data_IF_292836000199
#
_entry.id   IF_292836000199
#
_cell.length_a   1.000
_cell.length_b   1.000
_cell.length_c   1.000
_cell.angle_alpha   90.00
_cell.angle_beta   90.00
_cell.angle_gamma   90.00
#
_symmetry.space_group_name_H-M   'P 1'
#
loop_
_entity.id
_entity.type
_entity.pdbx_description
1 polymer ?
#
# COMPACT_ATOMS: atom_id res chain seq x y z
N UNK A 1 8.57 -62.61 -22.68
CA UNK A 1 8.48 -62.99 -23.74
C UNK A 1 7.62 -62.13 -24.39
N UNK A 2 7.58 -61.90 -25.61
CA UNK A 2 8.21 -60.93 -26.73
C UNK A 2 7.90 -59.90 -26.59
N UNK A 3 8.78 -58.41 -26.88
CA UNK A 3 9.39 -58.70 -28.76
C UNK A 3 8.79 -57.62 -29.63
N UNK A 4 9.73 -56.74 -29.97
CA UNK A 4 9.66 -55.80 -31.39
C UNK A 4 8.55 -55.02 -31.45
N UNK A 5 8.63 -53.42 -32.59
CA UNK A 5 10.01 -53.80 -33.37
C UNK A 5 10.05 -52.35 -33.65
N UNK A 6 11.49 -51.70 -33.61
CA UNK A 6 11.79 -50.68 -34.32
C UNK A 6 11.63 -50.16 -35.66
N UNK A 7 11.31 -49.01 -35.92
CA UNK A 7 11.49 -48.58 -37.94
C UNK A 7 12.37 -47.13 -37.99
N UNK A 8 13.70 -47.45 -38.65
CA UNK A 8 13.99 -45.94 -39.13
C UNK A 8 14.01 -45.47 -40.14
N UNK A 9 13.39 -44.18 -40.78
CA UNK A 9 13.75 -43.95 -42.15
C UNK A 9 13.18 -42.30 -41.61
N UNK A 10 14.01 -41.75 -42.68
CA UNK A 10 15.20 -41.35 -43.66
C UNK A 10 15.45 -39.96 -44.09
N UNK A 11 16.68 -39.18 -44.03
CA UNK A 11 16.74 -38.19 -44.37
C UNK A 11 15.88 -37.75 -45.68
N UNK A 12 15.77 -36.23 -45.94
CA UNK A 12 15.65 -35.65 -47.15
C UNK A 12 16.00 -33.87 -47.07
N UNK A 13 17.36 -33.91 -47.06
CA UNK A 13 17.88 -32.43 -47.73
C UNK A 13 17.54 -31.55 -48.63
N UNK A 14 17.00 -30.68 -48.54
CA UNK A 14 17.07 -29.59 -49.45
C UNK A 14 17.38 -28.20 -49.09
N UNK A 15 18.17 -27.63 -49.43
CA UNK A 15 18.90 -26.34 -50.14
C UNK A 15 18.49 -25.60 -49.43
N UNK A 16 19.27 -24.66 -48.85
CA UNK A 16 20.17 -23.07 -48.81
C UNK A 16 19.87 -22.16 -49.60
N UNK A 17 18.86 -21.11 -49.29
CA UNK A 17 19.24 -19.90 -50.29
C UNK A 17 19.39 -19.05 -49.03
N UNK A 18 20.12 -18.22 -49.57
CA UNK A 18 20.93 -16.97 -48.59
C UNK A 18 20.38 -15.94 -49.43
N UNK A 19 19.90 -15.28 -49.02
CA UNK A 19 19.64 -13.79 -49.48
C UNK A 19 20.02 -13.01 -47.61
N UNK A 20 21.14 -12.39 -48.22
CA UNK A 20 21.71 -11.18 -47.34
C UNK A 20 21.07 -9.99 -47.50
N UNK A 21 19.99 -9.43 -46.73
CA UNK A 21 19.70 -8.12 -45.63
C UNK A 21 19.52 -8.31 -44.59
N UNK A 22 20.50 -7.43 -43.90
CA UNK A 22 20.53 -7.34 -42.14
C UNK A 22 19.65 -6.17 -41.85
N UNK A 23 18.31 -6.02 -41.80
CA UNK A 23 17.67 -6.06 -40.62
C UNK A 23 17.35 -6.95 -39.72
N UNK A 24 17.85 -6.47 -38.19
CA UNK A 24 16.47 -7.16 -37.04
C UNK A 24 15.56 -6.28 -37.09
N UNK A 25 14.52 -6.77 -37.76
CA UNK A 25 13.28 -6.50 -37.46
C UNK A 25 13.01 -7.26 -36.10
N UNK A 26 13.19 -6.36 -34.67
CA UNK A 26 12.56 -6.71 -33.30
C UNK A 26 11.43 -6.90 -33.64
N UNK A 27 11.35 -8.25 -33.59
CA UNK A 27 9.92 -9.00 -33.55
C UNK A 27 9.13 -8.86 -32.25
N UNK A 28 7.97 -7.63 -32.40
CA UNK A 28 7.34 -7.19 -30.92
C UNK A 28 6.29 -8.38 -30.82
N UNK A 29 7.17 -8.51 -29.52
CA UNK A 29 6.53 -10.45 -28.99
C UNK A 29 5.40 -9.47 -28.02
N UNK A 30 4.12 -9.41 -29.09
CA UNK A 30 2.82 -9.11 -28.68
C UNK A 30 2.61 -10.31 -27.28
N UNK A 31 2.14 -9.72 -26.28
CA UNK A 31 1.72 -10.63 -25.01
C UNK A 31 0.98 -11.55 -25.90
N UNK A 32 0.98 -12.96 -25.82
CA UNK A 32 0.04 -14.09 -26.39
C UNK A 32 0.01 -14.56 -25.17
N UNK A 33 -2.12 -14.08 -25.28
CA UNK A 33 -2.30 -14.83 -24.13
C UNK A 33 -3.84 -13.83 -24.13
N UNK A 34 -5.06 -14.43 -24.52
CA UNK A 34 -6.28 -13.73 -24.52
C UNK A 34 -7.18 -12.91 -23.14
N UNK A 35 -6.16 -12.96 -22.16
CA UNK A 35 -5.90 -12.24 -21.13
C UNK A 35 -5.65 -11.25 -20.76
N UNK A 36 -4.54 -10.51 -21.71
CA UNK A 36 -3.78 -9.36 -21.94
C UNK A 36 -4.57 -7.88 -22.66
N UNK A 37 -6.00 -8.30 -22.79
CA UNK A 37 -6.33 -7.13 -23.20
C UNK A 37 -6.52 -5.67 -22.41
N UNK A 38 -6.03 -4.80 -22.26
CA UNK A 38 -6.61 -3.68 -22.07
C UNK A 38 -8.25 -3.28 -21.17
N UNK A 39 -7.62 -3.29 -19.94
CA UNK A 39 -9.67 -2.95 -19.46
C UNK A 39 -9.38 -1.99 -18.20
N UNK A 40 -10.49 -1.11 -18.60
CA UNK A 40 -10.11 -0.25 -16.81
C UNK A 40 -11.06 -1.37 -16.05
N UNK A 41 -10.26 -0.98 -15.04
CA UNK A 41 -10.66 -1.68 -13.79
C UNK A 41 -10.93 -0.60 -12.34
N UNK A 42 -11.32 -1.23 -11.51
CA UNK A 42 -11.92 -0.48 -10.20
C UNK A 42 -10.02 -0.50 -9.45
N UNK A 43 -8.96 -0.39 -9.76
CA UNK A 43 -7.62 0.06 -9.18
C UNK A 43 -7.19 -0.36 -7.82
N UNK A 44 -8.08 -1.67 -7.58
CA UNK A 44 -7.19 -2.92 -6.46
C UNK A 44 -7.78 -2.45 -5.10
N UNK A 45 -9.10 -3.01 -4.73
CA UNK A 45 -9.90 -2.88 -3.86
C UNK A 45 -9.40 -3.66 -2.89
N UNK A 46 -10.20 -4.28 -1.84
CA UNK A 46 -10.00 -5.10 -0.73
C UNK A 46 -8.92 -6.70 -1.25
N UNK A 47 -8.88 -6.83 -2.46
CA UNK A 47 -8.09 -7.87 -3.17
C UNK A 47 -6.42 -8.02 -3.63
N UNK A 48 -6.24 -6.45 -3.87
CA UNK A 48 -5.15 -6.34 -4.60
C UNK A 48 -4.16 -5.73 -3.95
N UNK A 49 -2.98 -5.85 -3.81
CA UNK A 49 -1.90 -4.73 -3.15
C UNK A 49 -0.49 -4.31 -4.09
N UNK A 50 -0.57 -2.94 -3.92
CA UNK A 50 0.64 -2.55 -4.43
C UNK A 50 2.20 -3.16 -4.20
N UNK A 51 2.91 -3.68 -5.25
CA UNK A 51 4.10 -4.18 -4.64
C UNK A 51 5.42 -3.06 -5.58
N UNK A 52 4.85 -2.45 -6.21
CA UNK A 52 5.70 -1.85 -7.26
C UNK A 52 4.68 -0.67 -7.41
N UNK A 53 5.50 0.76 -7.41
CA UNK A 53 5.14 2.16 -8.23
C UNK A 53 6.25 2.76 -8.82
N UNK A 54 5.91 3.23 -10.25
CA UNK A 54 6.67 4.30 -10.38
C UNK A 54 5.99 4.48 -12.13
N UNK A 55 6.43 5.90 -11.66
CA UNK A 55 5.67 7.28 -12.59
C UNK A 55 4.18 6.91 -12.99
N UNK A 56 3.80 6.27 -11.74
CA UNK A 56 1.92 6.64 -12.15
C UNK A 56 1.35 5.16 -12.30
N UNK A 57 2.55 3.93 -12.88
CA UNK A 57 2.31 2.99 -12.83
C UNK A 57 2.48 1.85 -11.31
N UNK A 58 1.36 0.74 -11.42
CA UNK A 58 1.28 0.22 -10.44
C UNK A 58 1.44 -1.43 -10.74
N UNK A 59 2.24 -2.01 -10.21
CA UNK A 59 2.52 -3.89 -9.83
C UNK A 59 1.83 -4.17 -8.82
N UNK A 60 0.65 -4.83 -8.97
CA UNK A 60 -0.33 -5.26 -7.90
C UNK A 60 -0.22 -7.13 -7.63
N UNK A 61 -0.52 -7.73 -6.62
CA UNK A 61 -0.88 -9.11 -6.27
C UNK A 61 -2.28 -9.25 -5.85
N UNK A 62 -2.57 -9.83 -6.13
CA UNK A 62 -4.05 -10.21 -6.25
C UNK A 62 -3.58 -11.14 -4.39
N UNK A 63 -4.74 -10.99 -3.55
CA UNK A 63 -4.39 -11.14 -2.25
C UNK A 63 -5.15 -12.94 -1.85
N UNK A 64 -6.30 -13.11 -3.39
CA UNK A 64 -6.54 -14.52 -3.12
C UNK A 64 -5.61 -15.45 -3.73
N UNK A 65 -5.74 -15.28 -5.05
CA UNK A 65 -5.23 -16.04 -6.42
C UNK A 65 -3.87 -15.66 -6.57
N UNK A 66 -3.00 -15.09 -6.17
CA UNK A 66 -1.54 -14.83 -6.25
C UNK A 66 -1.15 -13.99 -7.62
N UNK A 67 -2.10 -13.82 -8.41
CA UNK A 67 -2.24 -13.22 -9.59
C UNK A 67 -1.45 -11.99 -9.70
N UNK A 68 -0.62 -11.60 -10.82
CA UNK A 68 -0.15 -10.49 -10.96
C UNK A 68 -1.03 -9.31 -12.15
N UNK A 69 -0.86 -8.23 -11.91
CA UNK A 69 -1.10 -7.47 -13.06
C UNK A 69 -0.16 -6.22 -12.70
N UNK A 70 -0.13 -5.09 -14.17
CA UNK A 70 0.23 -3.99 -14.29
C UNK A 70 -0.92 -3.09 -14.43
N UNK A 71 -1.13 -1.97 -13.98
CA UNK A 71 -1.96 -0.80 -13.70
C UNK A 71 -1.57 0.44 -14.50
N UNK A 72 -1.88 1.16 -15.21
CA UNK A 72 -1.53 2.53 -15.63
C UNK A 72 -2.23 3.61 -14.40
N UNK A 73 -1.69 4.64 -14.46
CA UNK A 73 -2.27 5.92 -13.26
C UNK A 73 -4.01 6.08 -13.44
N UNK A 74 -4.80 5.40 -14.88
CA UNK A 74 -5.84 5.74 -14.56
C UNK A 74 -6.98 4.30 -14.47
N UNK A 75 -6.05 3.09 -14.00
CA UNK A 75 -6.19 2.15 -13.14
C UNK A 75 -7.06 1.12 -14.61
N UNK A 76 -6.33 1.34 -15.56
CA UNK A 76 -6.44 1.00 -17.09
C UNK A 76 -5.64 -0.64 -16.73
N UNK A 77 -5.59 -1.80 -16.94
CA UNK A 77 -4.82 -2.84 -17.14
C UNK A 77 -4.17 -2.94 -18.04
N UNK A 78 -2.94 -3.07 -17.96
CA UNK A 78 -1.78 -3.28 -19.51
C UNK A 78 -1.99 -4.76 -19.38
N UNK A 79 -1.28 -5.49 -18.09
CA UNK A 79 -0.62 -6.64 -18.36
C UNK A 79 -1.30 -7.30 -17.27
N UNK A 80 -1.32 -8.97 -17.29
CA UNK A 80 -1.48 -10.10 -16.18
C UNK A 80 -0.82 -10.62 -16.10
N UNK A 81 -0.70 -12.05 -15.04
CA UNK A 81 -0.47 -12.85 -15.08
C UNK A 81 1.21 -12.93 -13.73
N UNK A 82 2.32 -13.24 -14.41
CA UNK A 82 3.08 -13.15 -13.45
C UNK A 82 4.30 -11.92 -13.21
N UNK A 83 4.54 -11.70 -11.84
CA UNK A 83 5.52 -10.60 -12.19
C UNK A 83 6.29 -10.40 -12.42
N UNK A 84 6.60 -11.17 -13.00
CA UNK A 84 8.38 -10.83 -14.17
C UNK A 84 7.66 -10.41 -15.61
N UNK A 85 6.32 -10.74 -16.02
CA UNK A 85 5.74 -10.17 -17.28
C UNK A 85 4.99 -9.16 -16.79
N UNK A 86 4.89 -8.41 -15.92
CA UNK A 86 4.14 -7.15 -15.32
C UNK A 86 5.77 -6.49 -15.48
N UNK A 87 6.69 -6.46 -15.02
CA UNK A 87 7.97 -5.83 -14.60
C UNK A 87 8.30 -5.51 -15.98
N UNK A 88 8.40 -6.66 -17.08
CA UNK A 88 8.45 -6.53 -18.68
C UNK A 88 8.10 -5.57 -19.40
N UNK A 89 6.77 -5.69 -19.10
CA UNK A 89 5.91 -4.22 -19.71
C UNK A 89 5.89 -3.20 -18.88
N UNK A 90 6.18 -3.30 -17.68
CA UNK A 90 6.41 -1.58 -17.08
C UNK A 90 7.61 -1.28 -17.75
N UNK A 91 8.79 -1.93 -17.99
CA UNK A 91 10.13 -1.40 -17.72
C UNK A 91 9.96 -0.71 -19.64
N UNK A 92 9.33 -1.43 -20.37
CA UNK A 92 8.93 -1.01 -21.80
C UNK A 92 8.20 0.29 -21.86
N UNK A 93 7.18 0.01 -20.96
CA UNK A 93 6.29 1.47 -20.56
C UNK A 93 7.06 3.24 -20.11
N UNK A 94 8.34 2.77 -19.75
CA UNK A 94 9.24 3.27 -18.83
C UNK A 94 10.35 3.34 -19.63
N UNK A 95 10.78 3.37 -20.41
CA UNK A 95 12.39 3.31 -20.83
C UNK A 95 12.34 5.09 -21.09
N UNK A 96 11.50 5.40 -22.14
CA UNK A 96 11.67 6.89 -22.81
C UNK A 96 11.30 8.04 -22.00
N UNK A 97 10.45 7.58 -20.68
CA UNK A 97 9.73 8.45 -19.61
C UNK A 97 11.21 8.73 -18.46
N UNK A 98 11.93 10.49 -18.48
CA UNK A 98 12.98 10.23 -17.60
C UNK A 98 11.48 10.32 -16.29
N UNK A 99 12.99 10.22 -15.24
CA UNK A 99 12.59 10.09 -13.66
C UNK A 99 12.25 11.81 -13.78
N UNK A 100 10.61 12.07 -13.33
CA UNK A 100 11.13 13.62 -13.47
C UNK A 100 11.66 14.37 -11.57
N UNK A 101 12.71 15.29 -12.15
CA UNK A 101 12.98 16.03 -10.91
C UNK A 101 12.30 15.96 -9.41
N UNK A 102 10.89 16.10 -9.88
CA UNK A 102 10.14 16.45 -8.99
C UNK A 102 9.34 15.68 -7.69
N UNK A 103 10.22 14.24 -8.06
CA UNK A 103 10.56 13.65 -6.87
C UNK A 103 11.21 13.07 -5.71
N UNK A 104 11.58 14.72 -5.55
CA UNK A 104 12.61 15.00 -4.42
C UNK A 104 11.67 14.64 -2.60
N UNK A 105 10.73 15.23 -3.09
CA UNK A 105 9.67 13.92 -1.42
C UNK A 105 8.25 13.69 -1.95
N UNK A 106 7.98 12.42 -1.30
CA UNK A 106 6.63 11.74 -1.81
C UNK A 106 6.18 11.52 -0.37
N UNK A 107 4.86 11.87 -0.11
CA UNK A 107 3.99 11.45 0.59
C UNK A 107 3.00 10.16 0.57
N UNK A 108 3.18 9.25 1.09
CA UNK A 108 2.59 8.54 0.90
C UNK A 108 1.52 8.07 2.27
N UNK A 109 0.26 7.66 1.35
CA UNK A 109 -0.89 7.53 2.18
C UNK A 109 -1.59 6.46 2.37
N UNK A 110 -1.83 5.90 3.18
CA UNK A 110 -2.25 4.23 3.75
C UNK A 110 -3.88 4.58 4.44
N UNK A 111 -4.69 3.81 3.93
CA UNK A 111 -6.18 4.00 4.09
C UNK A 111 -5.97 2.71 5.29
N UNK A 112 -7.30 2.71 6.21
CA UNK A 112 -7.41 1.96 7.50
C UNK A 112 -8.09 0.52 6.82
N UNK A 113 -8.42 -0.23 7.56
CA UNK A 113 -9.46 -1.87 7.68
C UNK A 113 -10.42 -1.50 7.09
N UNK A 114 -10.75 -2.19 6.24
CA UNK A 114 -12.48 -2.21 5.57
C UNK A 114 -12.27 -0.63 4.35
N UNK A 115 -11.29 -0.53 4.34
CA UNK A 115 -11.07 0.67 3.29
C UNK A 115 -10.42 0.43 2.10
N UNK A 116 -10.28 1.34 0.99
CA UNK A 116 -9.36 1.26 0.16
C UNK A 116 -8.88 2.77 -0.39
N UNK A 117 -7.76 2.45 -1.28
CA UNK A 117 -7.09 3.61 -1.38
C UNK A 117 -7.92 4.81 -1.92
N UNK A 118 -9.06 4.84 -2.37
CA UNK A 118 -9.76 5.91 -2.71
C UNK A 118 -10.36 6.38 -1.86
N UNK A 119 -10.24 6.32 -0.36
CA UNK A 119 -11.01 7.06 1.42
C UNK A 119 -9.71 8.01 1.59
N UNK A 120 -8.57 7.93 0.78
CA UNK A 120 -7.46 9.01 1.00
C UNK A 120 -7.52 10.08 -0.24
N UNK A 121 -8.37 10.11 -0.79
CA UNK A 121 -8.44 10.83 -2.07
C UNK A 121 -8.42 12.52 -1.87
N UNK A 122 -9.21 12.63 -1.20
CA UNK A 122 -9.45 14.36 -0.66
C UNK A 122 -8.02 14.72 0.15
N UNK A 123 -8.00 13.51 1.06
CA UNK A 123 -5.96 14.12 1.59
C UNK A 123 -5.49 14.46 0.36
N UNK A 124 -4.72 13.57 -0.46
CA UNK A 124 -4.42 13.52 -1.14
C UNK A 124 -4.30 14.80 -2.30
N UNK A 125 -5.42 15.27 -2.85
CA UNK A 125 -6.07 16.42 -3.78
C UNK A 125 -5.55 17.88 -2.59
N UNK A 126 -5.62 17.27 -1.46
CA UNK A 126 -5.74 18.47 -0.07
C UNK A 126 -3.89 18.93 -0.26
N UNK A 127 -2.87 17.96 -0.05
CA UNK A 127 -1.50 18.27 0.01
C UNK A 127 -1.12 18.31 -1.42
N UNK A 128 -1.43 17.44 -2.80
CA UNK A 128 -1.06 18.36 -3.95
C UNK A 128 -1.25 19.88 -4.05
N UNK A 129 -2.19 20.44 -3.86
CA UNK A 129 -2.43 21.71 -3.64
C UNK A 129 -2.23 22.61 -2.32
N UNK A 130 -1.21 21.88 -1.40
CA UNK A 130 -0.38 22.66 -0.75
C UNK A 130 1.00 22.54 -0.59
N UNK A 131 1.36 22.22 -1.88
CA UNK A 131 2.62 22.04 -2.43
C UNK A 131 3.67 20.82 -2.24
N UNK A 132 3.05 19.54 -2.27
CA UNK A 132 3.12 18.44 -2.30
C UNK A 132 2.88 17.52 -3.08
N UNK A 133 3.33 17.97 -4.38
CA UNK A 133 2.75 17.61 -5.92
C UNK A 133 2.47 15.90 -5.78
N UNK A 134 3.92 15.12 -5.67
CA UNK A 134 4.22 13.68 -5.82
C UNK A 134 3.77 12.99 -4.24
N UNK A 135 2.44 12.40 -4.99
CA UNK A 135 1.61 11.60 -3.77
C UNK A 135 1.28 10.33 -4.39
N UNK A 136 1.38 9.34 -3.36
CA UNK A 136 0.95 7.71 -3.58
C UNK A 136 0.12 7.32 -2.79
N UNK A 137 -1.17 7.32 -2.95
CA UNK A 137 -2.31 6.18 -2.28
C UNK A 137 -2.09 4.72 -2.68
N UNK A 138 -1.55 4.26 -1.05
CA UNK A 138 -0.98 2.68 -1.12
C UNK A 138 -1.95 1.97 -1.46
N UNK A 139 -2.36 1.07 -1.82
CA UNK A 139 -3.55 0.13 -2.43
C UNK A 139 -3.00 -1.40 -1.59
N UNK A 140 -4.02 -1.84 -0.75
CA UNK A 140 -3.79 -3.40 0.22
C UNK A 140 -4.71 -3.91 0.42
N UNK A 141 -4.98 -5.12 0.20
CA UNK A 141 -6.30 -6.05 0.34
C UNK A 141 -6.18 -6.01 2.25
N UNK A 142 -6.63 -4.96 2.61
CA UNK A 142 -6.59 -4.59 4.74
C UNK A 142 -7.58 -5.77 5.06
N UNK A 143 -8.30 -6.55 4.68
CA UNK A 143 -8.93 -7.95 5.31
C UNK A 143 -8.35 -9.31 4.90
N UNK A 144 -7.58 -9.18 3.90
CA UNK A 144 -7.11 -10.55 3.24
C UNK A 144 -5.99 -11.08 3.76
N UNK A 145 -5.07 -10.01 4.02
CA UNK A 145 -3.55 -10.44 4.30
C UNK A 145 -2.88 -9.70 5.84
N UNK A 146 -1.99 -10.25 6.20
CA UNK A 146 -1.84 -9.49 7.67
C UNK A 146 -0.88 -8.11 7.12
N UNK A 147 -0.92 -7.53 8.74
CA UNK A 147 -0.55 -6.57 8.89
C UNK A 147 1.24 -6.70 8.45
N UNK A 148 1.68 -7.74 8.50
CA UNK A 148 3.06 -7.73 8.22
C UNK A 148 3.54 -7.94 6.37
N UNK A 149 2.16 -8.75 6.27
CA UNK A 149 2.39 -8.70 4.73
C UNK A 149 2.06 -7.19 3.80
N UNK A 150 1.84 -6.59 4.59
CA UNK A 150 0.84 -5.04 4.26
C UNK A 150 1.98 -4.18 4.53
N UNK A 151 3.00 -4.18 5.29
CA UNK A 151 4.60 -3.72 5.80
C UNK A 151 5.71 -4.08 4.58
N UNK A 152 5.22 -5.36 4.66
CA UNK A 152 6.54 -6.14 3.40
C UNK A 152 6.34 -5.29 2.27
N UNK A 153 4.94 -5.33 1.57
CA UNK A 153 4.81 -4.93 0.13
C UNK A 153 5.24 -2.96 0.62
N UNK A 154 4.92 -2.56 1.69
CA UNK A 154 5.04 -1.06 1.15
C UNK A 154 6.32 -0.75 1.23
N UNK A 155 6.87 -1.65 2.28
CA UNK A 155 8.97 -1.79 1.87
C UNK A 155 8.79 -1.88 0.60
N UNK A 156 8.65 -3.24 -0.05
CA UNK A 156 8.96 -3.30 -1.54
C UNK A 156 8.59 -1.68 -2.46
N UNK A 157 7.26 -1.71 -2.25
CA UNK A 157 7.04 0.04 -3.04
C UNK A 157 8.31 1.09 -3.16
N UNK A 158 8.82 1.45 -1.47
CA UNK A 158 9.85 2.25 -1.01
C UNK A 158 11.17 2.10 -1.88
N UNK A 159 11.37 0.77 -1.85
CA UNK A 159 12.55 0.41 -2.28
C UNK A 159 12.77 0.43 -3.71
N UNK A 160 11.29 0.51 -4.71
CA UNK A 160 11.74 1.08 -6.23
C UNK A 160 11.54 2.45 -6.65
N UNK A 161 11.31 3.42 -5.44
CA UNK A 161 10.98 4.81 -5.53
C UNK A 161 12.49 5.27 -5.67
N UNK A 162 13.33 6.50 -6.38
CA UNK A 162 14.10 6.95 -6.39
C UNK A 162 15.19 7.01 -5.13
N UNK A 163 16.64 6.68 -4.99
CA UNK A 163 17.29 6.63 -3.62
C UNK A 163 17.16 7.93 -3.24
N UNK A 164 17.04 9.04 -3.68
CA UNK A 164 17.29 10.54 -3.19
C UNK A 164 15.49 10.95 -2.63
N UNK A 165 14.28 9.67 -3.08
CA UNK A 165 13.26 10.75 -2.63
C UNK A 165 13.20 10.92 -1.26
N UNK A 166 12.88 11.72 -0.33
CA UNK A 166 12.11 11.73 0.87
C UNK A 166 11.09 11.28 0.81
N UNK A 167 10.79 10.75 1.99
CA UNK A 167 9.25 9.61 2.43
C UNK A 167 8.56 10.83 3.45
N UNK A 168 7.32 11.03 3.49
CA UNK A 168 6.76 11.16 4.45
C UNK A 168 5.24 10.97 4.31
N UNK A 169 4.19 10.18 5.48
CA UNK A 169 3.64 9.63 5.94
C UNK A 169 2.41 9.79 6.36
N UNK A 170 1.10 9.51 5.67
CA UNK A 170 -0.30 9.97 6.44
C UNK A 170 -0.92 8.50 6.49
N UNK A 171 -1.06 8.10 7.66
CA UNK A 171 -1.66 6.75 7.52
C UNK A 171 -2.80 7.00 8.53
N UNK A 172 -4.57 6.50 7.90
CA UNK A 172 -5.38 6.51 8.69
C UNK A 172 -5.32 4.82 9.62
N UNK A 173 -5.94 5.15 10.35
CA UNK A 173 -6.47 3.58 11.22
C UNK A 173 -5.02 2.63 11.46
N UNK A 174 -5.62 1.48 10.94
CA UNK A 174 -4.96 0.45 11.07
C UNK A 174 -3.15 0.92 9.60
N UNK A 175 -3.58 1.92 8.89
CA UNK A 175 -2.68 2.44 7.86
C UNK A 175 -1.38 2.95 8.68
N UNK A 176 -1.27 3.42 9.74
CA UNK A 176 -0.55 3.88 10.70
C UNK A 176 0.07 2.45 11.27
N UNK A 177 -0.52 1.40 11.80
CA UNK A 177 0.44 0.45 12.22
C UNK A 177 0.99 -0.44 10.82
N UNK A 178 0.60 -0.54 9.71
CA UNK A 178 1.61 -1.11 8.91
C UNK A 178 2.73 -0.02 8.62
N UNK A 179 2.76 1.15 9.14
CA UNK A 179 3.92 1.88 8.41
C UNK A 179 4.85 1.63 9.85
N UNK A 180 4.28 1.34 11.15
CA UNK A 180 5.00 1.62 12.15
C UNK A 180 5.94 -0.13 12.03
N UNK A 181 5.21 -1.24 11.48
CA UNK A 181 5.46 -2.48 11.43
C UNK A 181 6.21 -2.66 10.46
N UNK A 182 6.42 -1.92 9.71
CA UNK A 182 7.55 -1.30 8.28
C UNK A 182 8.89 -1.25 8.89
N UNK A 183 8.47 0.27 9.71
CA UNK A 183 9.67 0.82 10.42
C UNK A 183 10.55 0.01 11.15
N UNK A 184 9.91 -1.11 11.73
CA UNK A 184 10.57 -2.00 13.01
C UNK A 184 10.79 -3.26 11.77
N UNK A 185 10.61 -4.03 10.74
CA UNK A 185 11.25 -4.54 9.43
C UNK A 185 12.88 -3.63 9.09
N UNK A 186 12.33 -2.46 9.25
CA UNK A 186 13.71 -1.45 8.46
C UNK A 186 14.81 -1.25 9.68
N UNK A 187 14.43 -0.90 10.83
CA UNK A 187 15.05 -0.84 11.61
C UNK A 187 16.51 -2.41 12.33
N UNK A 188 15.66 -3.61 11.56
CA UNK A 188 16.64 -4.60 11.92
C UNK A 188 17.36 -4.92 10.05
N UNK A 189 17.03 -4.41 9.21
CA UNK A 189 17.56 -4.52 7.49
C UNK A 189 17.19 -3.44 6.89
N UNK A 190 17.61 -2.99 6.41
CA UNK A 190 17.28 -1.56 5.43
C UNK A 190 18.98 -1.71 4.26
N UNK A 191 18.88 -2.67 3.72
CA UNK A 191 19.82 -2.28 2.10
C UNK A 191 19.56 -1.29 1.56
N UNK A 192 18.70 -0.60 1.44
CA UNK A 192 18.36 -0.03 0.40
C UNK A 192 18.46 1.64 1.11
N UNK A 193 18.56 1.57 2.45
CA UNK A 193 18.59 2.94 3.64
C UNK A 193 17.50 4.08 3.63
N UNK A 194 15.93 2.75 3.58
CA UNK A 194 14.76 4.01 3.14
C UNK A 194 14.29 4.68 4.93
N UNK A 195 15.12 3.77 5.83
CA UNK A 195 14.92 4.53 7.01
C UNK A 195 15.33 6.23 7.09
N UNK A 196 16.48 6.73 6.72
CA UNK A 196 17.21 7.83 6.58
C UNK A 196 16.17 8.74 5.73
N UNK A 197 15.74 8.22 4.81
CA UNK A 197 14.90 8.97 3.95
C UNK A 197 13.62 9.16 4.52
N UNK A 198 13.12 8.61 5.42
CA UNK A 198 11.45 9.08 6.30
C UNK A 198 11.59 10.22 7.16
N UNK A 199 11.05 11.75 6.71
CA UNK A 199 11.07 12.82 7.33
C UNK A 199 10.45 13.19 8.35
N UNK A 200 8.83 12.71 7.88
CA UNK A 200 7.79 12.75 8.60
C UNK A 200 6.46 11.77 8.27
N UNK A 201 5.54 12.15 9.78
CA UNK A 201 4.39 11.14 9.61
C UNK A 201 3.31 11.74 10.52
N UNK A 202 1.98 11.30 9.73
CA UNK A 202 1.18 12.61 10.73
C UNK A 202 -0.07 10.94 10.84
N UNK A 203 -0.36 10.76 12.06
CA UNK A 203 -0.92 9.65 12.17
C UNK A 203 -2.60 9.59 12.86
N UNK A 204 -3.64 9.53 11.89
CA UNK A 204 -4.99 9.61 11.58
C UNK A 204 -5.84 8.38 12.43
N UNK A 205 -6.17 8.81 13.42
CA UNK A 205 -6.78 8.00 14.29
C UNK A 205 -6.14 6.58 14.68
N UNK A 206 -4.63 6.53 15.07
CA UNK A 206 -3.88 5.27 15.27
C UNK A 206 -4.79 4.28 16.24
N UNK A 207 -4.75 2.78 16.24
CA UNK A 207 -5.06 2.18 17.22
C UNK A 207 -3.50 1.62 17.61
N UNK A 208 -2.58 2.73 18.32
CA UNK A 208 -1.20 2.30 18.89
C UNK A 208 -1.38 1.86 20.19
N UNK A 209 -2.48 1.46 20.79
CA UNK A 209 -2.26 0.39 22.14
C UNK A 209 -3.01 -0.68 21.75
N UNK A 210 -3.78 -0.81 20.90
CA UNK A 210 -4.97 -1.67 19.65
C UNK A 210 -6.33 -1.29 20.09
N UNK A 211 -7.40 -1.88 19.63
CA UNK A 211 -8.51 -1.40 19.76
C UNK A 211 -9.47 -1.79 20.74
N UNK A 212 -9.60 -1.10 21.31
CA UNK A 212 -10.98 -2.01 22.22
C UNK A 212 -12.09 -2.59 21.45
N UNK A 213 -12.55 -1.83 20.73
CA UNK A 213 -13.50 -2.08 20.14
C UNK A 213 -13.78 -3.36 18.85
N UNK A 214 -12.07 -3.69 18.21
CA UNK A 214 -11.87 -5.54 17.80
C UNK A 214 -11.69 -6.03 18.86
N UNK A 215 -11.22 -5.95 20.12
CA UNK A 215 -11.87 -6.63 21.85
C UNK A 215 -12.92 -7.50 21.51
N UNK A 216 -13.77 -6.15 21.64
CA UNK A 216 -15.25 -6.32 22.10
C UNK A 216 -15.85 -7.47 21.43
N UNK A 217 -15.61 -6.81 19.77
CA UNK A 217 -16.91 -7.87 19.02
C UNK A 217 -16.12 -9.05 18.46
N UNK A 218 -14.50 -9.09 18.93
CA UNK A 218 -13.79 -10.62 18.41
C UNK A 218 -14.61 -12.18 18.99
N UNK A 219 -15.53 -12.20 19.88
CA UNK A 219 -16.18 -12.99 20.38
C UNK A 219 -17.16 -13.48 19.81
N UNK A 220 -17.76 -12.71 19.04
CA UNK A 220 -18.49 -12.75 18.02
C UNK A 220 -18.61 -13.58 16.60
N UNK A 221 -17.35 -13.86 16.25
CA UNK A 221 -16.77 -14.90 15.65
C UNK A 221 -17.00 -13.94 13.98
N UNK A 222 -18.33 -13.47 13.73
CA UNK A 222 -18.66 -12.75 12.53
C UNK A 222 -17.89 -11.49 12.24
N UNK A 223 -16.88 -10.99 13.78
CA UNK A 223 -15.80 -9.72 13.64
C UNK A 223 -15.02 -10.49 12.68
N UNK A 224 -14.03 -11.53 12.93
CA UNK A 224 -13.08 -11.92 12.50
C UNK A 224 -13.42 -12.26 10.61
N UNK A 225 -14.31 -13.24 10.80
CA UNK A 225 -14.87 -13.59 9.48
C UNK A 225 -15.29 -11.95 8.16
N UNK A 226 -15.75 -10.53 8.54
CA UNK A 226 -15.71 -9.92 7.78
C UNK A 226 -14.22 -8.40 8.08
N UNK A 227 -13.68 -8.62 9.07
CA UNK A 227 -12.20 -7.76 9.11
C UNK A 227 -11.07 -9.08 8.56
N UNK A 228 -11.02 -9.72 8.74
CA UNK A 228 -10.02 -10.69 8.66
C UNK A 228 -8.90 -10.54 9.43
N UNK A 229 -7.48 -11.11 8.87
CA UNK A 229 -6.25 -11.24 9.49
C UNK A 229 -5.79 -9.51 10.13
N UNK A 230 -5.72 -8.52 9.43
CA UNK A 230 -5.89 -7.27 9.96
C UNK A 230 -6.66 -7.22 11.10
N UNK A 231 -7.80 -7.47 11.33
CA UNK A 231 -8.78 -7.09 12.28
C UNK A 231 -8.23 -7.72 13.36
N UNK A 232 -8.22 -9.24 13.22
CA UNK A 232 -7.60 -9.90 14.28
C UNK A 232 -6.31 -9.51 15.29
N UNK A 233 -5.32 -8.91 14.36
CA UNK A 233 -4.29 -8.29 14.78
C UNK A 233 -4.49 -7.37 15.51
N UNK A 234 -5.23 -6.50 15.01
CA UNK A 234 -5.58 -5.06 16.01
C UNK A 234 -6.43 -5.37 17.24
N UNK A 235 -6.89 -6.02 17.56
CA UNK A 235 -7.99 -6.97 18.46
C UNK A 235 -7.54 -7.82 19.61
N UNK A 236 -7.41 -8.90 19.24
CA UNK A 236 -7.03 -10.44 20.43
C UNK A 236 -5.85 -10.53 20.11
N UNK A 237 -5.01 -10.67 19.41
CA UNK A 237 -3.62 -10.61 19.03
C UNK A 237 -2.84 -9.74 18.95
N UNK A 238 -3.27 -8.66 19.21
CA UNK A 238 -2.33 -7.36 19.47
C UNK A 238 -1.13 -7.07 20.50
N UNK A 239 -1.21 -7.80 21.50
CA UNK A 239 0.26 -8.30 22.39
C UNK A 239 1.28 -9.03 21.32
N UNK A 240 0.32 -9.68 20.66
CA UNK A 240 1.79 -10.29 19.69
C UNK A 240 2.30 -9.34 18.62
N UNK A 241 1.14 -8.69 17.57
CA UNK A 241 2.03 -7.88 17.14
C UNK A 241 2.45 -6.46 17.68
N UNK A 242 1.92 -5.76 18.99
CA UNK A 242 2.60 -4.36 19.94
C UNK A 242 4.21 -4.67 19.60
N UNK A 243 4.85 -6.31 19.75
CA UNK A 243 6.18 -6.37 19.82
C UNK A 243 6.99 -6.20 18.81
N UNK A 244 6.17 -6.04 17.42
CA UNK A 244 6.60 -6.09 16.10
C UNK A 244 6.52 -4.41 15.70
N UNK A 245 6.30 -3.88 16.07
CA UNK A 245 5.95 -2.70 15.82
C UNK A 245 7.04 -1.37 16.64
N UNK A 246 7.71 -0.27 15.93
CA UNK A 246 8.21 0.52 16.57
C UNK A 246 7.73 1.47 16.31
N UNK A 247 8.48 2.72 17.42
CA UNK A 247 8.44 4.27 17.21
C UNK A 247 8.90 4.83 16.13
N UNK A 248 8.56 6.16 15.40
CA UNK A 248 9.15 6.55 14.41
C UNK A 248 10.40 7.24 14.92
N UNK A 249 11.13 7.01 14.59
CA UNK A 249 12.22 7.82 15.01
C UNK A 249 13.04 8.73 14.40
N UNK A 250 11.83 9.67 13.35
CA UNK A 250 11.65 10.72 12.59
C UNK A 250 10.16 11.88 13.24
N UNK A 251 9.92 12.83 13.51
CA UNK A 251 9.30 13.56 13.48
C UNK A 251 7.94 12.79 13.13
N UNK A 252 7.00 12.80 14.37
CA UNK A 252 5.38 12.29 13.85
C UNK A 252 4.15 12.96 14.99
N UNK A 253 3.24 12.99 14.53
CA UNK A 253 2.27 13.55 15.33
C UNK A 253 0.90 12.79 15.20
N UNK A 254 -0.10 12.94 16.07
CA UNK A 254 -1.26 12.07 16.04
C UNK A 254 -2.34 13.03 16.15
N UNK A 255 -3.54 13.11 14.90
CA UNK A 255 -4.71 13.60 15.68
C UNK A 255 -6.04 12.14 15.61
N UNK A 256 -6.48 12.28 16.71
CA UNK A 256 -7.52 11.53 17.25
C UNK A 256 -8.79 12.23 17.36
N UNK A 257 -9.65 11.72 16.64
CA UNK A 257 -11.17 11.88 16.56
C UNK A 257 -11.88 11.68 18.02
N UNK A 258 -12.43 13.03 18.26
CA UNK A 258 -13.30 12.76 19.89
C UNK A 258 -14.46 13.37 19.62
N UNK A 259 -15.24 12.73 19.81
CA UNK A 259 -16.80 13.24 19.07
C UNK A 259 -18.01 12.89 20.79
N UNK A 260 -17.25 13.14 21.90
CA UNK A 260 -17.64 12.64 23.25
C UNK A 260 -18.79 13.68 23.53
N UNK A 261 -18.27 15.48 23.49
CA UNK A 261 -18.96 16.41 23.36
C UNK A 261 -20.05 16.49 22.68
N UNK A 262 -20.99 15.20 21.81
CA UNK A 262 -21.84 15.20 21.13
C UNK A 262 -22.59 14.22 21.71
N UNK A 263 -24.03 14.44 21.43
CA UNK A 263 -25.38 13.69 22.30
C UNK A 263 -25.07 12.17 22.10
N UNK A 264 -24.91 11.93 20.70
CA UNK A 264 -24.00 10.50 20.72
C UNK A 264 -23.03 10.00 21.21
N UNK A 265 -24.00 9.04 22.00
CA UNK A 265 -22.97 7.92 22.91
C UNK A 265 -22.79 6.61 22.46
N UNK A 266 -21.30 6.11 21.95
CA UNK A 266 -21.29 5.15 21.36
C UNK A 266 -21.25 3.86 22.46
N UNK A 267 -21.98 2.91 23.10
CA UNK A 267 -21.84 2.10 24.18
C UNK A 267 -20.77 0.92 24.05
N UNK A 268 -20.00 0.96 23.05
CA UNK A 268 -19.29 -0.01 22.72
C UNK A 268 -17.60 0.70 22.69
N UNK A 269 -17.71 2.00 22.95
CA UNK A 269 -16.40 2.71 23.35
C UNK A 269 -16.71 3.24 24.75
N UNK A 270 -15.21 3.20 26.05
CA UNK A 270 -15.03 3.73 26.79
C UNK A 270 -14.69 5.14 26.46
N UNK A 271 -15.07 6.33 27.43
CA UNK A 271 -14.35 7.44 27.50
C UNK A 271 -14.41 8.29 26.06
N UNK A 272 -13.78 9.38 26.26
CA UNK A 272 -13.21 10.01 24.71
C UNK A 272 -13.03 9.58 23.55
N UNK A 273 -13.45 9.67 22.32
CA UNK A 273 -13.32 8.85 21.00
C UNK A 273 -13.85 8.96 19.79
N UNK A 274 -13.63 8.62 18.64
CA UNK A 274 -14.32 8.65 17.35
C UNK A 274 -14.78 7.32 17.03
N UNK A 275 -15.77 7.06 18.17
CA UNK A 275 -16.25 5.48 17.81
C UNK A 275 -15.29 4.23 17.50
N UNK A 276 -14.29 4.15 17.12
CA UNK A 276 -13.67 3.18 16.57
C UNK A 276 -12.26 3.42 17.61
N UNK A 277 -11.45 4.02 18.27
CA UNK A 277 -10.43 4.06 18.70
C UNK A 277 -10.63 5.55 19.99
N UNK A 278 -10.03 5.16 21.34
CA UNK A 278 -10.13 6.37 22.21
C UNK A 278 -9.07 7.14 21.73
N UNK A 279 -8.77 8.40 22.35
CA UNK A 279 -8.32 8.83 22.57
C UNK A 279 -6.62 8.64 23.20
N UNK A 280 -7.05 7.50 24.36
CA UNK A 280 -5.92 6.98 24.85
C UNK A 280 -5.50 6.16 24.10
N UNK A 281 -5.94 5.22 23.24
CA UNK A 281 -5.77 3.81 22.02
C UNK A 281 -4.88 4.73 21.00
N UNK A 282 -4.76 5.98 20.68
CA UNK A 282 -4.32 6.89 20.04
C UNK A 282 -2.95 7.13 20.45
N UNK A 283 -2.59 7.41 21.81
CA UNK A 283 -1.68 7.66 22.56
C UNK A 283 -0.12 7.37 22.13
N UNK A 284 0.73 7.42 21.64
CA UNK A 284 2.05 6.90 21.50
C UNK A 284 3.01 7.98 21.68
N UNK A 285 4.21 7.59 22.32
CA UNK A 285 5.02 8.05 22.94
C UNK A 285 6.31 8.62 22.09
N UNK A 286 7.00 9.58 22.02
CA UNK A 286 7.88 10.12 21.19
C UNK A 286 7.02 11.23 20.20
N UNK A 287 5.58 11.47 20.24
CA UNK A 287 5.03 12.46 18.95
C UNK A 287 5.25 13.85 19.43
N UNK A 288 5.38 14.76 18.22
CA UNK A 288 5.72 16.40 18.75
C UNK A 288 4.42 16.68 19.37
N UNK A 289 2.78 16.06 19.03
CA UNK A 289 1.57 16.23 19.49
C UNK A 289 0.58 15.13 19.21
N UNK A 290 -0.29 15.42 20.27
CA UNK A 290 -1.38 14.75 20.08
C UNK A 290 -2.11 15.85 19.93
N UNK A 291 -3.27 15.78 19.15
CA UNK A 291 -4.42 16.86 18.84
C UNK A 291 -5.92 15.64 18.61
N UNK A 292 -6.56 16.82 19.45
CA UNK A 292 -8.26 16.07 19.18
C UNK A 292 -9.11 17.05 18.26
N UNK A 293 -9.90 16.24 17.37
CA UNK A 293 -10.96 17.07 16.53
C UNK A 293 -11.99 16.04 17.01
N UNK A 294 -13.45 17.12 16.82
CA UNK A 294 -14.51 16.75 16.80
C UNK A 294 -15.24 15.96 15.57
N UNK A 295 -14.37 14.92 15.14
CA UNK A 295 -14.88 14.12 13.72
C UNK A 295 -14.55 12.36 14.23
N UNK A 296 -15.63 11.70 13.46
CA UNK A 296 -16.04 10.50 13.86
C UNK A 296 -14.76 9.94 12.87
N UNK A 297 -13.94 9.24 13.16
CA UNK A 297 -12.97 8.25 12.80
C UNK A 297 -12.70 7.80 11.26
N UNK A 298 -13.98 7.53 10.35
CA UNK A 298 -14.26 7.35 8.88
C UNK A 298 -14.11 8.52 7.96
N UNK A 299 -14.61 9.74 8.78
CA UNK A 299 -13.94 11.03 8.29
C UNK A 299 -13.00 11.75 8.52
N UNK A 300 -11.96 11.24 9.27
CA UNK A 300 -10.46 12.06 9.74
C UNK A 300 -9.70 12.69 8.49
N UNK A 301 -9.20 11.81 7.55
CA UNK A 301 -8.89 12.22 6.71
C UNK A 301 -9.68 13.01 5.58
N UNK A 302 -11.01 13.52 5.54
CA UNK A 302 -11.72 14.11 4.43
C UNK A 302 -12.35 15.49 5.32
N UNK A 303 -11.62 15.55 6.55
CA UNK A 303 -11.72 16.67 7.69
C UNK A 303 -10.77 17.86 6.88
N UNK A 304 -11.25 19.17 6.76
CA UNK A 304 -9.88 20.62 6.53
C UNK A 304 -9.19 20.89 7.50
N UNK A 305 -9.67 20.86 8.86
CA UNK A 305 -8.68 21.31 9.84
C UNK A 305 -7.85 20.15 10.10
N UNK A 306 -8.24 19.01 9.93
CA UNK A 306 -6.89 17.54 9.99
C UNK A 306 -6.47 17.55 8.29
N UNK A 307 -6.69 18.08 7.12
CA UNK A 307 -6.07 18.38 6.50
C UNK A 307 -4.86 19.48 6.93
N UNK A 308 -5.42 20.26 7.02
CA UNK A 308 -4.56 21.63 7.63
C UNK A 308 -3.04 21.21 8.33
N UNK A 309 -3.94 20.43 9.75
CA UNK A 309 -2.52 19.88 10.34
C UNK A 309 -1.76 19.55 9.42
N UNK A 310 -2.12 18.74 9.37
CA UNK A 310 -1.08 17.31 8.28
C UNK A 310 -0.12 18.42 7.14
N UNK A 311 -0.89 19.13 6.37
CA UNK A 311 0.28 19.95 5.51
C UNK A 311 1.15 21.12 6.54
N UNK A 312 0.78 21.21 7.31
CA UNK A 312 1.33 22.56 8.28
C UNK A 312 2.53 21.69 8.90
N UNK A 313 2.22 20.29 9.34
CA UNK A 313 3.71 19.45 10.03
C UNK A 313 4.33 19.13 9.49
N UNK A 314 4.02 19.27 8.00
CA UNK A 314 4.76 18.44 6.54
C UNK A 314 5.74 19.51 5.67
N UNK A 315 5.34 20.95 6.27
CA UNK A 315 5.66 22.12 6.41
C UNK A 315 7.17 22.16 7.11
N UNK A 316 6.53 22.01 8.32
CA UNK A 316 7.91 22.05 9.65
C UNK A 316 8.55 21.53 9.78
N UNK A 317 8.73 19.92 9.30
CA UNK A 317 9.38 19.16 9.13
C UNK A 317 9.72 18.28 8.28
#
# INVERSE_FOLDING_TARGET
>A
MILFASTAMADKNSSLNTKADGSIEGEEMKPKGPLNLEWKTGGGMQFWTDHLYRQGYRIQQNAVTGHWRLLDADNVRLSWGSRTTCESVLKRKCSDIPDKKSDQSTVILLHGLMRTRGSMSSMQKYLENQGFPSTIRFSYASTRRSISDHARALKEVLENLPSHTELRFVGHSMGNIVVRHMIADLKKDDPKKILPRCKSMVMLGPPNQGAMIARRLAPTGIFGWVTGAGGLELGPDWKQLEKKLATPSFPFAIVAGDVSSKPIQNPLTEGSGDFVVSVDEAKLEGSKWLKTVPVLHSFLMDDKAVQKMTSDFFKEH
#
